data_IF_087851320395
#
_entry.id   IF_087851320395
#
_cell.length_a   1.000
_cell.length_b   1.000
_cell.length_c   1.000
_cell.angle_alpha   90.00
_cell.angle_beta   90.00
_cell.angle_gamma   90.00
#
_symmetry.space_group_name_H-M   'P 1'
#
loop_
_entity.id
_entity.type
_entity.pdbx_description
1 polymer ?
#
# COMPACT_ATOMS: atom_id res chain seq x y z
N UNK A 1 4.03 -32.41 6.34
CA UNK A 1 5.16 -31.76 5.67
C UNK A 1 4.84 -31.03 4.12
N UNK A 2 3.97 -29.92 4.21
CA UNK A 2 4.54 -28.52 4.75
C UNK A 2 3.32 -27.97 5.09
N UNK A 3 3.23 -27.65 6.59
CA UNK A 3 2.18 -26.27 7.17
C UNK A 3 3.20 -25.25 7.24
N UNK A 4 3.78 -24.66 5.83
CA UNK A 4 4.18 -23.28 5.69
C UNK A 4 2.93 -21.82 5.89
N UNK A 5 3.13 -21.69 7.06
CA UNK A 5 2.03 -20.81 6.77
C UNK A 5 2.81 -19.39 6.30
N UNK A 6 2.04 -18.64 5.41
CA UNK A 6 2.40 -17.38 5.05
C UNK A 6 3.03 -16.46 5.85
N UNK A 7 4.49 -15.91 5.12
CA UNK A 7 4.76 -14.82 5.95
C UNK A 7 4.28 -13.58 5.88
N UNK A 8 4.03 -13.20 7.00
CA UNK A 8 2.82 -12.28 7.19
C UNK A 8 3.41 -10.90 6.67
N UNK A 9 2.56 -9.96 5.95
CA UNK A 9 3.36 -9.23 5.50
C UNK A 9 2.39 -7.64 5.89
N UNK A 10 3.40 -6.73 5.65
CA UNK A 10 2.55 -5.09 5.77
C UNK A 10 2.51 -4.52 4.29
N UNK A 11 0.85 -4.13 3.80
CA UNK A 11 0.64 -3.73 3.12
C UNK A 11 1.10 -1.90 3.25
N UNK A 12 1.75 -1.33 2.59
CA UNK A 12 1.50 0.08 2.79
C UNK A 12 1.61 1.02 1.38
N UNK A 13 -0.04 1.74 1.38
CA UNK A 13 -0.25 2.30 -0.10
C UNK A 13 0.41 4.07 0.13
N UNK A 14 0.73 4.11 -0.80
CA UNK A 14 0.75 5.73 -1.11
C UNK A 14 2.68 5.58 -1.03
N UNK A 15 3.26 4.80 -1.45
CA UNK A 15 4.72 4.45 -1.53
C UNK A 15 5.34 5.43 -1.56
N UNK A 16 5.19 6.14 -2.77
CA UNK A 16 6.59 7.11 -3.01
C UNK A 16 6.17 8.65 -1.87
N UNK A 17 5.20 8.60 -1.31
CA UNK A 17 4.61 9.78 -0.47
C UNK A 17 5.72 10.12 0.54
N UNK A 18 5.48 11.14 1.27
CA UNK A 18 6.19 11.53 2.25
C UNK A 18 6.15 10.72 3.56
N UNK A 19 5.02 10.06 3.78
CA UNK A 19 4.63 9.72 5.27
C UNK A 19 5.13 8.65 5.02
N UNK A 20 4.40 7.84 3.66
CA UNK A 20 4.76 6.19 3.56
C UNK A 20 6.02 6.39 3.48
N UNK A 21 6.80 6.48 3.15
CA UNK A 21 8.28 6.52 2.44
C UNK A 21 9.36 6.34 4.31
N UNK A 22 8.49 7.44 4.94
CA UNK A 22 9.43 7.98 6.45
C UNK A 22 8.76 5.95 7.20
N UNK A 23 7.67 5.62 7.27
CA UNK A 23 7.28 4.72 8.15
C UNK A 23 7.70 3.61 7.45
N UNK A 24 8.07 3.45 5.73
CA UNK A 24 8.76 1.83 5.31
C UNK A 24 10.66 2.33 5.85
N UNK A 25 11.27 3.41 6.59
CA UNK A 25 12.52 3.73 6.56
C UNK A 25 12.57 3.32 7.80
N UNK A 26 11.46 3.82 8.92
CA UNK A 26 11.52 3.38 10.46
C UNK A 26 10.95 1.93 10.44
N UNK A 27 10.32 1.19 9.85
CA UNK A 27 10.13 -0.31 9.91
C UNK A 27 11.36 -0.79 9.13
N UNK A 28 11.85 -0.74 8.54
CA UNK A 28 13.41 -0.69 8.56
C UNK A 28 14.34 -1.15 8.85
N UNK A 29 14.48 0.16 9.63
CA UNK A 29 15.44 0.35 10.81
C UNK A 29 15.22 -0.83 12.56
N UNK A 30 13.59 -1.12 12.17
CA UNK A 30 13.10 -2.34 12.91
C UNK A 30 13.74 -3.47 12.60
N UNK A 31 14.17 -3.97 11.24
CA UNK A 31 14.71 -5.03 10.97
C UNK A 31 13.48 -5.39 10.22
N UNK A 32 12.22 -4.68 9.73
CA UNK A 32 11.09 -5.29 8.77
C UNK A 32 11.35 -4.57 7.63
N UNK A 33 11.24 -5.66 6.67
CA UNK A 33 11.31 -5.61 5.14
C UNK A 33 10.24 -6.49 4.53
N UNK A 34 9.45 -7.06 4.78
CA UNK A 34 8.40 -7.75 4.83
C UNK A 34 7.12 -7.03 4.68
N UNK A 35 7.54 -5.86 3.96
CA UNK A 35 6.22 -5.01 3.14
C UNK A 35 6.06 -5.01 1.95
N UNK A 36 5.26 -5.14 1.30
CA UNK A 36 4.37 -4.31 0.21
C UNK A 36 4.60 -3.44 -0.22
N UNK A 37 5.04 -2.82 -1.17
CA UNK A 37 4.50 -1.03 -1.42
C UNK A 37 3.38 -1.08 -2.32
N UNK A 38 2.30 -0.46 -2.16
CA UNK A 38 1.30 0.07 -3.51
C UNK A 38 1.89 1.77 -3.58
N UNK A 39 1.04 2.15 -5.08
CA UNK A 39 1.09 3.69 -5.17
C UNK A 39 1.28 3.85 -6.54
N UNK A 40 1.80 4.88 -7.38
CA UNK A 40 2.63 5.24 -8.84
C UNK A 40 3.94 5.81 -8.82
N UNK A 41 4.50 5.55 -9.73
CA UNK A 41 5.49 5.83 -10.02
C UNK A 41 5.28 7.38 -11.17
N UNK A 42 4.86 8.57 -9.92
CA UNK A 42 4.86 9.59 -10.81
C UNK A 42 5.94 10.05 -11.21
N UNK A 43 5.59 10.56 -12.41
CA UNK A 43 6.56 11.02 -13.27
C UNK A 43 8.33 11.94 -12.91
N UNK A 44 7.53 12.73 -11.71
CA UNK A 44 8.15 13.17 -10.64
C UNK A 44 9.79 12.50 -10.06
N UNK A 45 10.59 13.27 -9.28
CA UNK A 45 11.50 12.17 -8.33
C UNK A 45 11.22 11.78 -7.05
N UNK A 46 9.54 11.70 -6.93
CA UNK A 46 8.85 11.26 -6.09
C UNK A 46 9.13 9.61 -5.62
N UNK A 47 9.27 9.27 -6.71
CA UNK A 47 10.61 7.52 -6.58
C UNK A 47 11.16 7.15 -5.88
N UNK A 48 12.23 8.24 -5.87
CA UNK A 48 13.62 8.31 -5.15
C UNK A 48 13.14 8.00 -3.65
N UNK A 49 11.91 8.66 -3.47
CA UNK A 49 11.72 8.36 -1.81
C UNK A 49 12.16 6.78 -1.07
N UNK A 50 11.84 5.72 -2.42
CA UNK A 50 11.79 4.45 -1.77
C UNK A 50 13.24 3.87 -2.70
N UNK A 51 13.96 4.85 -3.46
CA UNK A 51 14.87 3.99 -4.21
C UNK A 51 15.51 3.11 -2.92
N UNK A 52 16.07 3.54 -2.06
CA UNK A 52 16.75 3.16 -0.88
C UNK A 52 15.89 2.61 0.58
N UNK A 53 15.30 1.92 0.19
CA UNK A 53 13.74 1.37 1.38
C UNK A 53 14.15 -0.31 1.05
N UNK A 54 14.30 -1.05 1.70
CA UNK A 54 14.22 -3.04 1.48
C UNK A 54 12.35 -2.73 2.07
N UNK A 55 11.97 -3.99 0.93
CA UNK A 55 10.65 -4.00 0.55
C UNK A 55 10.74 -5.26 -0.28
N UNK A 56 9.46 -5.76 -0.06
CA UNK A 56 9.39 -7.53 -0.55
C UNK A 56 9.13 -7.23 -2.04
N UNK A 57 7.80 -6.55 -2.15
CA UNK A 57 7.41 -6.20 -3.82
C UNK A 57 6.75 -4.99 -3.45
N UNK A 58 6.34 -4.06 -4.94
CA UNK A 58 5.86 -3.51 -5.59
C UNK A 58 4.51 -3.35 -6.42
N UNK A 59 3.39 -2.62 -5.70
CA UNK A 59 2.43 -2.80 -6.79
C UNK A 59 1.70 -2.03 -7.44
N UNK A 60 1.48 -1.38 -8.58
CA UNK A 60 1.05 -0.18 -9.13
C UNK A 60 -0.51 -0.04 -8.34
N UNK A 61 -0.72 1.03 -7.94
CA UNK A 61 -1.87 1.14 -7.02
C UNK A 61 -3.50 0.89 -8.19
N UNK A 62 -3.48 0.97 -9.41
CA UNK A 62 -4.74 0.90 -10.08
C UNK A 62 -4.75 -0.95 -10.09
N UNK A 63 -3.44 -1.88 -10.07
CA UNK A 63 -3.49 -3.25 -9.80
C UNK A 63 -3.45 -4.16 -8.61
N UNK A 64 -3.78 -2.85 -8.25
CA UNK A 64 -3.76 -3.16 -6.78
C UNK A 64 -4.91 -4.42 -6.10
N UNK A 65 -6.06 -4.28 -6.39
CA UNK A 65 -6.90 -5.14 -5.91
C UNK A 65 -7.83 -6.45 -7.00
N UNK A 66 -6.79 -6.39 -8.27
CA UNK A 66 -6.67 -7.69 -8.97
C UNK A 66 -5.83 -8.27 -8.22
N UNK A 67 -4.65 -8.43 -7.84
CA UNK A 67 -3.47 -8.17 -6.87
C UNK A 67 -4.08 -9.21 -5.52
N UNK A 68 -4.96 -8.51 -5.00
CA UNK A 68 -5.71 -8.79 -3.69
C UNK A 68 -6.73 -9.66 -3.92
N UNK A 69 -7.43 -9.47 -5.83
CA UNK A 69 -8.77 -10.49 -5.61
C UNK A 69 -7.84 -12.07 -5.84
N UNK A 70 -6.86 -12.36 -5.62
CA UNK A 70 -6.06 -13.49 -5.22
C UNK A 70 -6.02 -14.25 -4.13
N UNK A 71 -6.17 -15.16 -3.81
CA UNK A 71 -7.01 -15.36 -2.08
C UNK A 71 -5.26 -15.56 -1.25
N UNK A 72 -4.24 -16.35 -2.45
CA UNK A 72 -2.95 -16.83 -1.88
C UNK A 72 -2.13 -15.24 -1.90
N UNK A 73 -2.75 -14.12 -2.40
CA UNK A 73 -1.76 -12.36 -2.46
C UNK A 73 -2.87 -12.11 -1.03
N UNK A 74 -4.14 -12.28 -0.76
CA UNK A 74 -4.75 -11.39 0.27
C UNK A 74 -4.44 -12.13 1.44
N UNK A 75 -3.81 -13.47 1.66
CA UNK A 75 -3.51 -14.21 2.87
C UNK A 75 -2.34 -13.66 3.48
N UNK A 76 -1.18 -13.27 2.62
CA UNK A 76 -0.18 -13.04 2.53
C UNK A 76 -0.15 -11.55 4.23
N UNK A 77 -1.21 -10.79 3.43
CA UNK A 77 -1.12 -9.34 4.12
C UNK A 77 -2.20 -9.21 5.31
N UNK A 78 -1.53 -8.79 6.33
CA UNK A 78 -1.79 -8.82 8.09
C UNK A 78 -2.31 -7.52 8.69
N UNK A 79 -1.40 -6.70 8.21
CA UNK A 79 -1.73 -5.01 8.10
C UNK A 79 -2.13 -4.41 6.74
N UNK A 80 -2.66 -3.53 7.07
CA UNK A 80 -2.61 -2.23 6.10
C UNK A 80 -2.29 -0.63 6.28
N UNK A 81 -1.17 0.10 6.05
CA UNK A 81 -1.82 1.18 6.40
C UNK A 81 -1.60 2.02 5.30
N UNK A 82 -2.79 2.82 5.19
CA UNK A 82 -3.09 3.24 3.79
C UNK A 82 -2.88 4.99 4.39
N UNK A 83 -1.93 5.53 3.37
CA UNK A 83 -1.23 6.51 3.04
C UNK A 83 -1.40 7.36 1.78
N UNK A 84 -2.20 6.80 0.68
CA UNK A 84 -2.02 6.86 -0.65
C UNK A 84 -3.62 7.73 -1.10
N UNK A 85 -3.60 8.96 -1.16
CA UNK A 85 -4.36 9.99 -1.79
C UNK A 85 -3.86 11.15 -2.64
N UNK A 86 -4.79 12.01 -3.22
CA UNK A 86 -4.30 12.86 -3.87
C UNK A 86 -4.36 13.61 -2.35
N UNK A 87 -3.37 15.11 -1.95
CA UNK A 87 -3.04 15.36 -1.07
C UNK A 87 -2.96 16.79 -1.80
N UNK A 88 -3.14 16.92 -3.33
CA UNK A 88 -2.65 18.60 -3.25
C UNK A 88 -4.67 19.23 -3.08
N UNK A 89 -4.09 20.06 -2.13
CA UNK A 89 -4.97 21.07 -1.80
C UNK A 89 -5.62 22.19 -2.38
N UNK A 90 -4.90 22.05 -4.08
CA UNK A 90 -5.35 23.00 -5.55
C UNK A 90 -5.97 21.96 -6.20
N UNK A 91 -6.41 20.70 -6.01
CA UNK A 91 -6.63 19.74 -6.96
C UNK A 91 -8.41 20.38 -7.21
N UNK A 92 -8.80 20.42 -8.53
CA UNK A 92 -10.26 21.30 -8.35
C UNK A 92 -11.36 19.88 -9.48
N UNK A 93 -10.42 18.64 -10.14
CA UNK A 93 -11.33 17.30 -10.43
C UNK A 93 -11.50 16.53 -9.12
N UNK A 94 -13.29 16.81 -8.91
CA UNK A 94 -13.89 16.32 -7.76
C UNK A 94 -14.13 14.95 -8.24
N UNK A 95 -14.24 14.71 -9.21
CA UNK A 95 -14.47 13.41 -9.16
C UNK A 95 -13.27 12.76 -9.85
N UNK A 96 -12.65 12.79 -9.71
CA UNK A 96 -10.68 11.68 -9.27
C UNK A 96 -10.62 12.39 -7.86
N UNK A 97 -11.21 13.35 -6.94
CA UNK A 97 -10.97 13.28 -5.62
C UNK A 97 -11.88 11.94 -5.26
N UNK A 98 -13.48 11.60 -5.97
CA UNK A 98 -13.79 10.99 -4.93
C UNK A 98 -13.36 9.55 -5.43
N UNK A 99 -13.05 9.29 -6.71
CA UNK A 99 -12.50 7.95 -7.45
C UNK A 99 -11.42 7.84 -6.44
N UNK A 100 -10.15 8.29 -6.38
CA UNK A 100 -8.84 8.12 -6.35
C UNK A 100 -8.89 8.24 -4.20
N UNK A 101 -9.35 9.43 -3.74
CA UNK A 101 -9.71 9.44 -2.13
C UNK A 101 -10.74 8.64 -1.46
N UNK A 102 -11.79 9.00 -1.84
CA UNK A 102 -12.99 8.30 -1.29
C UNK A 102 -13.28 6.89 -1.40
N UNK A 103 -13.75 6.51 -2.79
CA UNK A 103 -14.03 5.69 -3.19
C UNK A 103 -12.62 4.36 -3.24
N UNK A 104 -11.71 4.81 -3.16
CA UNK A 104 -10.47 3.64 -3.05
C UNK A 104 -10.14 3.67 -1.69
N UNK A 105 -10.11 4.23 -0.71
CA UNK A 105 -10.08 3.85 0.70
C UNK A 105 -11.63 2.83 1.34
N UNK A 106 -12.73 3.36 0.75
CA UNK A 106 -13.83 2.53 1.07
C UNK A 106 -13.53 1.03 0.36
N UNK A 107 -13.29 0.81 -0.76
CA UNK A 107 -12.28 -0.44 -1.32
C UNK A 107 -11.60 -1.05 -0.52
N UNK A 108 -10.91 -0.36 -0.27
CA UNK A 108 -9.27 -0.95 0.91
C UNK A 108 -9.91 -1.37 1.82
N UNK A 109 -10.36 -0.63 2.50
CA UNK A 109 -10.98 -0.85 3.73
C UNK A 109 -12.50 -1.79 4.23
N UNK A 110 -13.12 -1.85 2.78
CA UNK A 110 -14.11 -3.08 3.06
C UNK A 110 -13.39 -4.36 2.89
N UNK A 111 -12.04 -4.35 1.63
CA UNK A 111 -11.75 -5.73 1.54
C UNK A 111 -10.93 -6.18 3.05
N UNK A 112 -10.24 -5.43 3.82
CA UNK A 112 -9.64 -5.38 4.91
C UNK A 112 -10.70 -5.79 6.16
N UNK A 113 -11.95 -5.24 6.08
CA UNK A 113 -12.94 -5.21 7.33
C UNK A 113 -13.45 -7.10 6.55
N UNK A 114 -13.78 -7.79 5.37
CA UNK A 114 -13.79 -9.14 5.04
C UNK A 114 -12.65 -9.60 5.74
N UNK A 115 -11.26 -9.17 5.57
CA UNK A 115 -10.67 -10.46 5.42
C UNK A 115 -10.10 -10.08 7.21
N UNK A 116 -10.45 -9.62 7.79
CA UNK A 116 -10.30 -9.26 9.55
C UNK A 116 -8.72 -8.74 9.31
N UNK A 117 -8.21 -7.79 8.63
CA UNK A 117 -6.68 -7.52 8.18
C UNK A 117 -7.23 -6.37 9.66
N UNK A 118 -5.89 -5.93 9.49
CA UNK A 118 -5.67 -4.70 10.82
C UNK A 118 -5.23 -3.60 9.66
N UNK A 119 -5.98 -2.34 9.43
CA UNK A 119 -6.29 -1.01 9.16
C UNK A 119 -5.84 -0.01 9.90
#
# INVERSE_FOLDING_TARGET
KIIGGFKKMILITGACGFIASALTWELNQGGRNDIILSGELEKEDKWLNIRDRDYYDWIHKDDLFEWLSIEENARKITTVVHMGACSATTETDMDFLMRNNYDYTKKLWKFCAKMNINY
#
